data_IF_534350909600
#
_entry.id   IF_534350909600
#
_cell.length_a   1.000
_cell.length_b   1.000
_cell.length_c   1.000
_cell.angle_alpha   90.00
_cell.angle_beta   90.00
_cell.angle_gamma   90.00
#
_symmetry.space_group_name_H-M   'P 1'
#
loop_
_entity.id
_entity.type
_entity.pdbx_description
1 polymer ?
#
# COMPACT_ATOMS: atom_id res chain seq x y z
N UNK A 1 -20.51 9.06 -17.76
CA UNK A 1 -19.15 8.04 -17.44
C UNK A 1 -20.01 6.37 -17.34
N UNK A 2 -19.60 5.58 -18.34
CA UNK A 2 -19.84 4.21 -18.90
C UNK A 2 -19.62 3.86 -17.57
N UNK A 3 -20.63 2.78 -16.99
CA UNK A 3 -21.00 1.65 -16.38
C UNK A 3 -19.82 0.80 -15.80
N UNK A 4 -19.25 0.26 -16.93
CA UNK A 4 -17.82 -0.31 -17.40
C UNK A 4 -16.62 0.12 -16.60
N UNK A 5 -16.66 1.17 -16.79
CA UNK A 5 -15.38 1.71 -16.37
C UNK A 5 -15.38 1.88 -14.55
N UNK A 6 -16.19 2.24 -14.18
CA UNK A 6 -16.43 2.31 -12.70
C UNK A 6 -16.00 0.79 -12.05
N UNK A 7 -16.53 -0.43 -12.87
CA UNK A 7 -16.35 -1.43 -12.52
C UNK A 7 -15.20 -1.97 -12.40
N UNK A 8 -14.67 -1.72 -13.68
CA UNK A 8 -13.23 -2.13 -13.68
C UNK A 8 -12.32 -1.64 -12.89
N UNK A 9 -12.40 -0.35 -12.27
CA UNK A 9 -11.92 0.55 -10.93
C UNK A 9 -11.93 0.03 -9.82
N UNK A 10 -13.51 -0.09 -9.73
CA UNK A 10 -13.94 -1.43 -8.66
C UNK A 10 -12.98 -2.69 -8.09
N UNK A 11 -12.55 -3.29 -9.46
CA UNK A 11 -12.42 -4.75 -9.54
C UNK A 11 -10.99 -4.51 -9.63
N UNK A 12 -10.08 -3.71 -10.40
CA UNK A 12 -8.68 -3.33 -10.12
C UNK A 12 -8.30 -2.86 -8.72
N UNK A 13 -8.98 -2.10 -8.10
CA UNK A 13 -8.70 -1.32 -6.75
C UNK A 13 -9.06 -2.67 -5.52
N UNK A 14 -10.16 -3.95 -6.30
CA UNK A 14 -10.13 -4.55 -4.76
C UNK A 14 -9.40 -5.78 -5.04
N UNK A 15 -9.39 -6.05 -6.16
CA UNK A 15 -8.57 -7.41 -6.50
C UNK A 15 -6.81 -7.25 -6.24
N UNK A 16 -6.45 -5.85 -6.22
CA UNK A 16 -4.84 -5.61 -5.73
C UNK A 16 -4.77 -5.45 -3.73
N UNK A 17 -5.77 -5.45 -2.74
CA UNK A 17 -5.71 -5.37 -1.65
C UNK A 17 -5.34 -6.88 -0.39
N UNK A 18 -5.84 -7.98 -1.59
CA UNK A 18 -6.07 -9.13 -1.30
C UNK A 18 -6.18 -10.16 -2.28
N UNK A 19 -5.43 -9.94 -3.67
CA UNK A 19 -5.66 -11.63 -3.86
C UNK A 19 -3.76 -11.88 -4.32
N UNK A 20 -3.26 -13.24 -4.35
CA UNK A 20 -2.37 -13.15 -5.25
C UNK A 20 -2.74 -13.82 -6.18
N UNK A 21 -1.73 -13.53 -7.35
CA UNK A 21 -1.96 -14.44 -8.87
C UNK A 21 -1.00 -14.77 -9.05
N UNK A 22 -1.10 -16.63 -8.41
CA UNK A 22 0.31 -17.50 -8.76
C UNK A 22 0.24 -17.59 -10.17
N UNK A 23 0.72 -16.76 -10.88
CA UNK A 23 1.83 -16.75 -12.32
C UNK A 23 1.73 -18.42 -12.91
N UNK A 24 2.41 -19.35 -11.97
CA UNK A 24 2.86 -20.58 -12.26
C UNK A 24 1.43 -21.60 -12.29
N UNK A 25 0.78 -21.25 -10.97
CA UNK A 25 -0.68 -22.51 -11.37
C UNK A 25 -1.58 -21.66 -11.74
N UNK A 26 -1.84 -20.21 -11.88
CA UNK A 26 -3.06 -19.83 -12.82
C UNK A 26 -4.47 -19.40 -11.30
N UNK A 27 -3.97 -19.59 -10.01
CA UNK A 27 -4.62 -19.39 -9.13
C UNK A 27 -4.92 -17.90 -8.80
N UNK A 28 -5.87 -17.85 -8.20
CA UNK A 28 -6.24 -16.24 -7.32
C UNK A 28 -6.26 -16.79 -5.68
N UNK A 29 -5.25 -16.13 -5.02
CA UNK A 29 -5.57 -16.76 -3.53
C UNK A 29 -5.45 -15.58 -2.57
N UNK A 30 -6.71 -15.30 -1.65
CA UNK A 30 -6.93 -14.23 -1.23
C UNK A 30 -6.37 -14.42 -0.04
N UNK A 31 -6.01 -12.66 0.52
CA UNK A 31 -5.06 -12.49 1.28
C UNK A 31 -3.59 -13.01 1.20
N UNK A 32 -3.34 -13.33 0.07
CA UNK A 32 -2.38 -14.52 -0.33
C UNK A 32 -0.80 -13.34 -0.36
N UNK A 33 -0.76 -12.33 -0.62
CA UNK A 33 0.79 -11.03 -0.46
C UNK A 33 0.26 -10.05 0.79
N UNK A 34 -0.67 -9.88 1.64
CA UNK A 34 -1.15 -8.72 2.29
C UNK A 34 -0.15 -8.83 3.42
N UNK A 35 0.31 -9.84 3.91
CA UNK A 35 1.65 -9.82 4.99
C UNK A 35 3.13 -10.49 4.16
N UNK A 36 3.01 -10.64 2.60
CA UNK A 36 4.28 -10.42 2.56
C UNK A 36 5.27 -9.66 2.69
N UNK A 37 6.43 -9.91 4.03
CA UNK A 37 7.27 -8.29 3.89
C UNK A 37 8.77 -8.68 2.83
N UNK A 38 8.60 -9.55 1.48
CA UNK A 38 9.14 -9.89 0.80
C UNK A 38 8.77 -9.07 -0.46
N UNK A 39 7.11 -8.87 -0.35
CA UNK A 39 7.05 -7.94 -1.48
C UNK A 39 6.00 -6.86 -1.55
N UNK A 40 5.89 -6.49 -0.27
CA UNK A 40 5.10 -5.33 -0.04
C UNK A 40 5.99 -4.43 1.50
N UNK A 41 5.81 -3.37 0.58
CA UNK A 41 6.27 -2.09 1.65
C UNK A 41 5.90 -2.17 2.79
N UNK A 42 7.26 -1.76 4.06
CA UNK A 42 6.74 -2.35 5.57
C UNK A 42 7.43 -1.18 6.20
N UNK A 43 6.96 -0.75 7.66
CA UNK A 43 7.70 -0.01 8.41
C UNK A 43 8.71 -1.08 8.77
N UNK A 44 9.85 -0.15 9.59
CA UNK A 44 10.65 -0.75 10.65
C UNK A 44 10.18 -1.72 11.50
N UNK A 45 8.98 -1.03 12.59
CA UNK A 45 8.67 -1.52 13.48
C UNK A 45 7.33 -2.50 12.63
N UNK A 46 6.57 -2.70 12.06
CA UNK A 46 5.49 -3.47 11.62
C UNK A 46 6.43 -5.04 11.87
N UNK A 47 7.67 -4.54 10.65
CA UNK A 47 8.96 -5.95 10.53
C UNK A 47 9.61 -6.53 12.25
N UNK A 48 9.85 -5.73 13.00
CA UNK A 48 10.63 -5.92 14.54
C UNK A 48 9.79 -6.83 14.38
N UNK A 49 8.13 -6.10 14.81
CA UNK A 49 6.74 -6.79 15.47
C UNK A 49 6.74 -8.24 15.17
N UNK A 50 6.74 -8.49 13.96
CA UNK A 50 6.01 -9.67 12.83
C UNK A 50 7.52 -10.65 13.28
N UNK A 51 9.12 -10.16 13.19
CA UNK A 51 9.81 -11.33 13.84
C UNK A 51 10.03 -11.86 14.85
N UNK A 52 9.26 -11.09 16.06
CA UNK A 52 9.60 -11.39 17.28
C UNK A 52 8.25 -12.12 18.06
N UNK A 53 7.24 -11.99 17.11
CA UNK A 53 5.93 -12.74 17.58
C UNK A 53 5.34 -13.54 16.07
N UNK A 54 6.17 -14.08 15.49
CA UNK A 54 5.76 -14.72 14.28
C UNK A 54 4.43 -14.79 13.72
N UNK A 55 3.32 -13.71 14.25
CA UNK A 55 2.52 -13.14 14.12
C UNK A 55 1.72 -12.12 13.21
N UNK A 56 0.80 -12.05 12.44
CA UNK A 56 0.19 -10.55 11.88
C UNK A 56 -0.76 -10.01 12.27
N UNK A 57 -1.52 -10.58 13.68
CA UNK A 57 -2.22 -10.08 14.45
C UNK A 57 -2.95 -8.70 14.72
N UNK A 58 -1.23 -8.03 14.75
CA UNK A 58 -1.53 -6.62 15.20
C UNK A 58 -0.87 -5.76 13.89
N UNK A 59 -0.69 -6.79 13.08
CA UNK A 59 0.15 -5.71 11.79
C UNK A 59 -1.49 -5.45 10.51
N UNK A 60 -1.71 -4.47 10.36
CA UNK A 60 -2.64 -3.57 9.62
C UNK A 60 -1.51 -3.85 8.23
N UNK A 61 -2.55 -4.16 7.34
CA UNK A 61 -2.09 -4.04 5.33
C UNK A 61 -3.02 -2.73 5.52
N UNK A 62 -2.34 -1.35 4.90
CA UNK A 62 -3.24 -0.48 4.55
C UNK A 62 -3.11 -0.15 3.14
N UNK A 63 -3.53 0.99 2.33
CA UNK A 63 -2.91 1.52 1.08
C UNK A 63 -1.89 2.45 1.02
N UNK A 64 -1.07 2.81 0.78
CA UNK A 64 -0.03 4.06 0.65
C UNK A 64 -0.45 5.53 0.01
N UNK A 65 -1.58 5.56 -0.54
CA UNK A 65 -2.53 6.28 -0.77
C UNK A 65 -4.20 6.22 -0.65
N UNK A 66 -4.92 6.49 -0.03
CA UNK A 66 -6.30 6.24 0.13
C UNK A 66 -7.09 6.13 -0.40
N UNK A 67 -7.58 4.75 -0.60
CA UNK A 67 -8.59 4.36 -2.36
C UNK A 67 -9.35 5.88 -2.37
N UNK A 68 -9.90 6.11 -1.53
CA UNK A 68 -10.93 7.65 -1.81
C UNK A 68 -10.01 8.39 -2.50
N UNK A 69 -8.95 9.07 -1.84
CA UNK A 69 -7.83 10.26 -2.65
C UNK A 69 -7.90 9.46 -4.33
N UNK A 70 -7.30 8.27 -4.37
CA UNK A 70 -6.92 7.58 -5.51
C UNK A 70 -8.12 7.93 -6.82
N UNK A 71 -9.99 6.74 -5.88
CA UNK A 71 -10.93 7.11 -7.17
C UNK A 71 -11.40 8.82 -7.15
N UNK A 72 -11.34 9.49 -6.43
CA UNK A 72 -11.59 11.17 -6.69
C UNK A 72 -10.58 11.16 -8.17
N UNK A 73 -9.46 11.19 -7.83
CA UNK A 73 -8.44 11.65 -8.64
C UNK A 73 -8.89 11.24 -10.76
N UNK A 74 -8.79 9.79 -10.32
CA UNK A 74 -9.16 9.05 -11.53
C UNK A 74 -10.54 9.59 -11.79
N UNK A 75 -11.48 9.48 -11.16
CA UNK A 75 -12.83 10.60 -11.78
C UNK A 75 -12.71 12.05 -12.40
N UNK A 76 -11.53 12.77 -11.31
CA UNK A 76 -11.85 14.04 -11.51
C UNK A 76 -11.44 14.58 -13.07
N UNK A 77 -10.49 13.97 -13.92
CA UNK A 77 -10.23 13.82 -15.37
C UNK A 77 -10.63 12.45 -16.14
N UNK A 78 -10.58 12.73 -17.59
CA UNK A 78 -10.59 11.97 -17.85
C UNK A 78 -9.21 11.77 -18.77
N UNK A 79 -8.83 10.48 -18.37
CA UNK A 79 -7.49 10.20 -18.23
C UNK A 79 -7.67 9.30 -19.10
N UNK A 80 -6.63 9.17 -20.01
CA UNK A 80 -6.52 8.29 -21.41
C UNK A 80 -5.64 6.79 -20.31
N UNK A 81 -6.51 5.53 -20.89
CA UNK A 81 -6.30 4.41 -20.61
C UNK A 81 -4.26 4.24 -19.74
N UNK A 82 -3.93 4.62 -20.95
CA UNK A 82 -1.75 4.78 -20.66
C UNK A 82 -1.44 5.35 -19.37
N UNK A 83 -2.05 6.59 -19.16
CA UNK A 83 -1.50 7.58 -17.56
C UNK A 83 -2.79 7.01 -16.70
N UNK A 84 -4.05 6.06 -16.61
CA UNK A 84 -4.53 5.21 -15.21
C UNK A 84 -3.92 4.30 -15.21
N UNK A 85 -2.87 3.65 -15.98
CA UNK A 85 -2.38 2.47 -15.67
C UNK A 85 -1.15 3.07 -14.69
N UNK A 86 -0.32 3.97 -15.06
CA UNK A 86 1.13 4.54 -15.02
C UNK A 86 0.77 5.01 -13.44
N UNK A 87 -0.86 5.79 -12.93
CA UNK A 87 -1.15 6.42 -11.83
C UNK A 87 -1.14 5.36 -10.92
N UNK A 88 -1.88 4.12 -11.03
CA UNK A 88 -1.94 3.02 -10.53
C UNK A 88 -1.32 1.86 -10.29
N UNK A 89 -0.20 2.14 -11.16
CA UNK A 89 1.24 1.52 -10.71
C UNK A 89 1.74 1.91 -10.06
N UNK A 90 2.06 3.73 -10.04
CA UNK A 90 2.80 4.60 -8.77
C UNK A 90 1.96 4.97 -7.51
N UNK A 91 0.71 4.62 -7.62
CA UNK A 91 0.40 5.23 -6.69
C UNK A 91 -0.56 4.18 -5.60
N UNK A 92 -1.09 3.21 -6.21
CA UNK A 92 -2.15 1.97 -5.61
C UNK A 92 -0.89 0.56 -5.46
N UNK A 93 -0.30 0.74 -4.06
CA UNK A 93 0.22 -0.24 -3.59
C UNK A 93 0.03 -0.20 -2.15
N UNK A 94 -0.06 -1.36 -1.31
CA UNK A 94 0.31 -1.91 0.25
C UNK A 94 1.27 -1.75 1.01
N UNK A 95 1.15 -1.26 2.17
CA UNK A 95 2.12 -0.78 3.23
C UNK A 95 1.78 -1.94 4.19
N UNK A 96 2.41 -2.49 5.10
CA UNK A 96 2.59 -3.17 6.27
C UNK A 96 2.88 -1.98 7.10
N UNK A 97 2.07 -1.74 8.05
CA UNK A 97 2.19 -1.02 9.45
C UNK A 97 1.59 -2.06 10.42
N UNK A 98 2.33 -1.09 11.70
CA UNK A 98 1.04 -1.82 13.22
C UNK A 98 0.04 -1.59 13.14
N UNK A 99 -0.88 -2.27 13.76
CA UNK A 99 -1.88 -1.36 14.45
C UNK A 99 -1.99 -0.17 15.41
N UNK A 100 -0.94 0.11 16.28
CA UNK A 100 -0.24 1.14 16.85
C UNK A 100 -0.45 2.43 15.76
N UNK A 101 0.73 1.58 14.93
CA UNK A 101 1.02 3.05 13.97
C UNK A 101 -0.50 3.29 12.99
N UNK A 102 -1.40 2.40 12.57
CA UNK A 102 -2.34 3.04 11.87
C UNK A 102 -3.67 3.59 13.05
N UNK A 103 -3.26 3.47 14.04
CA UNK A 103 -4.30 4.08 15.26
C UNK A 103 -4.03 5.24 15.91
N UNK A 104 -2.84 5.35 15.98
CA UNK A 104 -2.47 6.49 17.23
C UNK A 104 -1.06 7.38 16.48
N UNK A 105 -0.87 7.36 15.29
CA UNK A 105 -0.09 8.34 14.10
C UNK A 105 -0.71 8.40 12.66
N UNK A 106 -1.49 7.34 12.09
CA UNK A 106 -1.78 7.72 10.97
C UNK A 106 -3.75 9.08 11.60
N UNK A 107 -4.25 8.27 12.73
CA UNK A 107 -5.39 8.71 13.05
C UNK A 107 -6.67 8.18 11.53
N UNK A 108 -7.96 8.63 12.71
CA UNK A 108 -8.89 8.80 11.70
C UNK A 108 -8.58 9.67 9.97
N UNK A 109 -7.61 10.93 9.93
CA UNK A 109 -7.69 11.79 9.31
C UNK A 109 -7.03 11.40 8.23
N UNK A 110 -5.59 10.55 8.42
CA UNK A 110 -4.93 10.15 7.54
C UNK A 110 -4.94 9.14 7.02
N UNK A 111 -6.63 8.12 7.28
CA UNK A 111 -6.43 7.07 6.93
C UNK A 111 -7.50 7.50 5.65
N UNK A 112 -8.60 8.65 5.52
CA UNK A 112 -9.05 8.99 4.31
C UNK A 112 -8.31 9.90 3.86
N UNK A 113 -7.35 10.34 3.98
CA UNK A 113 -6.59 11.67 3.49
C UNK A 113 -5.05 12.20 3.04
N UNK A 114 -4.63 12.71 2.10
CA UNK A 114 -3.02 12.32 2.19
C UNK A 114 -2.71 14.27 2.99
N UNK A 115 -1.54 14.54 3.38
CA UNK A 115 -1.35 15.84 4.11
C UNK A 115 -1.83 16.98 2.78
N UNK A 116 -2.26 17.73 3.29
CA UNK A 116 -3.34 18.76 2.78
C UNK A 116 -2.09 19.63 1.46
N UNK A 117 -0.67 20.12 1.99
CA UNK A 117 0.20 20.34 0.94
C UNK A 117 0.87 19.50 -0.21
N UNK A 118 0.45 17.75 -0.01
CA UNK A 118 0.87 17.15 -0.82
C UNK A 118 -0.22 16.56 -2.53
N UNK A 119 0.22 17.02 -3.75
CA UNK A 119 -0.17 16.42 -4.94
C UNK A 119 -0.13 15.06 -5.39
N UNK A 120 -0.75 14.70 -6.55
CA UNK A 120 0.12 14.11 -7.22
C UNK A 120 1.27 14.28 -8.31
N UNK A 121 2.23 13.44 -7.91
CA UNK A 121 4.00 13.82 -9.00
C UNK A 121 4.48 14.91 -8.08
N UNK A 122 4.06 14.86 -6.82
CA UNK A 122 5.39 15.76 -5.98
C UNK A 122 6.15 14.63 -5.14
N UNK A 123 7.22 15.00 -4.86
CA UNK A 123 8.92 14.57 -4.57
C UNK A 123 8.89 13.63 -3.50
N UNK A 124 7.80 13.75 -2.45
CA UNK A 124 7.67 12.75 -1.53
C UNK A 124 6.33 11.53 -1.99
N UNK A 125 6.04 11.77 -3.33
CA UNK A 125 5.48 10.35 -3.50
C UNK A 125 4.44 9.93 -2.92
N UNK A 126 4.02 8.62 -3.02
CA UNK A 126 2.90 7.72 -2.38
C UNK A 126 2.86 7.69 -0.91
N UNK A 127 4.30 7.59 -0.32
CA UNK A 127 4.66 7.49 1.01
C UNK A 127 4.54 8.76 2.09
N UNK A 128 4.21 10.04 1.21
CA UNK A 128 4.37 11.59 2.01
C UNK A 128 3.53 11.35 3.40
N UNK A 129 2.29 10.31 3.92
CA UNK A 129 2.20 10.20 4.83
C UNK A 129 2.80 9.60 5.84
N UNK A 130 3.93 9.27 5.67
CA UNK A 130 4.90 8.24 6.71
C UNK A 130 6.98 8.96 7.15
N UNK A 131 6.54 9.97 5.68
CA UNK A 131 8.14 10.20 5.67
C UNK A 131 8.82 11.17 7.25
N UNK A 132 7.81 11.52 7.80
CA UNK A 132 8.75 11.95 9.04
C UNK A 132 8.20 11.34 10.39
N UNK A 133 7.40 10.34 10.35
CA UNK A 133 6.83 9.13 11.39
C UNK A 133 7.61 7.49 11.52
N UNK A 134 7.78 7.25 10.19
CA UNK A 134 7.75 5.53 10.14
C UNK A 134 9.04 5.71 9.14
N UNK A 135 9.90 5.19 9.25
CA UNK A 135 10.63 4.52 8.36
C UNK A 135 10.17 3.28 8.11
N UNK A 136 10.17 3.47 6.56
CA UNK A 136 9.04 2.48 4.94
C UNK A 136 10.53 2.08 4.29
N UNK A 137 10.73 0.53 4.88
CA UNK A 137 11.22 -0.31 3.46
C UNK A 137 10.15 -1.08 2.81
N UNK A 138 11.15 -0.87 1.50
CA UNK A 138 10.85 -1.34 0.26
C UNK A 138 11.06 -3.04 0.08
N UNK A 139 10.54 -3.55 -1.01
CA UNK A 139 10.80 -5.42 -1.19
C UNK A 139 12.31 -5.33 -1.20
N UNK A 140 12.78 -6.68 0.03
CA UNK A 140 13.76 -6.44 -0.69
C UNK A 140 15.03 -5.34 0.11
N UNK A 141 14.91 -4.39 0.73
CA UNK A 141 15.28 -3.21 0.94
C UNK A 141 15.72 -3.16 2.59
N UNK A 142 14.56 -4.19 3.03
CA UNK A 142 14.54 -3.87 4.55
C UNK A 142 16.18 -4.73 5.42
N UNK A 143 17.22 -4.19 6.08
CA UNK A 143 18.22 -4.69 6.58
C UNK A 143 17.76 -5.79 7.29
N UNK A 144 16.72 -5.89 7.85
CA UNK A 144 16.27 -7.36 8.87
C UNK A 144 15.79 -8.80 8.01
N UNK A 145 14.95 -8.16 6.57
CA UNK A 145 14.62 -9.11 5.79
C UNK A 145 15.78 -9.59 5.15
N UNK A 146 16.90 -8.61 4.99
CA UNK A 146 18.15 -9.38 3.70
C UNK A 146 19.19 -9.92 4.71
N UNK A 147 19.30 -10.02 6.35
CA UNK A 147 19.45 -10.96 7.23
C UNK A 147 21.01 -9.99 7.22
N UNK A 148 21.07 -8.89 6.94
CA UNK A 148 21.89 -8.07 7.22
C UNK A 148 21.46 -7.59 8.46
N UNK A 149 21.04 -8.17 9.84
CA UNK A 149 21.50 -7.81 10.75
C UNK A 149 23.14 -8.06 11.95
N UNK A 150 24.02 -6.90 11.52
CA UNK A 150 25.24 -7.08 12.22
C UNK A 150 25.05 -7.59 14.17
N UNK A 151 25.92 -8.65 13.91
CA UNK A 151 26.18 -9.48 14.97
C UNK A 151 26.88 -8.93 16.46
#
# INVERSE_FOLDING_TARGET
MAPAYTAMMHCLLWSWTADAYDAYDGELARDGFKYDFGQLRHTQEAHAQFIMRRSTSKLVHEHAIPRKVLVRQLLSHELEESLVTALLEEYCFGVIVTAAQDSDALGEALRSEMPSDWRFGDSQGALARYDGKFIVHQPGQCPICTGETET
#
